data_IF_097554780388
#
_entry.id   IF_097554780388
#
_cell.length_a   1.000
_cell.length_b   1.000
_cell.length_c   1.000
_cell.angle_alpha   90.00
_cell.angle_beta   90.00
_cell.angle_gamma   90.00
#
_symmetry.space_group_name_H-M   'P 1'
#
loop_
_entity.id
_entity.type
_entity.pdbx_description
1 polymer ?
#
# COMPACT_ATOMS: atom_id res chain seq x y z
N UNK A 1 10.63 7.58 -22.10
CA UNK A 1 10.42 7.02 -20.49
C UNK A 1 8.65 6.53 -20.87
N UNK A 2 9.00 5.19 -20.94
CA UNK A 2 7.67 5.12 -21.21
C UNK A 2 6.32 4.73 -20.23
N UNK A 3 6.78 4.72 -18.84
CA UNK A 3 6.29 4.33 -17.66
C UNK A 3 6.98 4.94 -16.27
N UNK A 4 6.19 5.64 -15.54
CA UNK A 4 6.22 5.85 -13.91
C UNK A 4 5.40 5.04 -13.38
N UNK A 5 6.14 4.58 -12.59
CA UNK A 5 5.88 3.98 -11.25
C UNK A 5 6.36 4.42 -10.00
N UNK A 6 5.14 5.04 -9.25
CA UNK A 6 5.18 5.35 -7.97
C UNK A 6 4.38 4.60 -6.73
N UNK A 7 4.36 4.52 -5.46
CA UNK A 7 3.65 3.91 -4.24
C UNK A 7 3.05 4.91 -3.83
N UNK A 8 1.71 4.68 -3.96
CA UNK A 8 0.66 5.29 -2.67
C UNK A 8 1.92 6.02 -1.24
N UNK A 9 1.67 4.89 -0.83
CA UNK A 9 2.19 5.04 0.83
C UNK A 9 3.73 4.06 0.53
N UNK A 10 5.05 4.54 1.29
CA UNK A 10 5.44 4.05 1.33
C UNK A 10 5.73 2.64 2.73
N UNK A 11 5.93 1.92 2.23
CA UNK A 11 5.60 0.56 3.79
C UNK A 11 6.90 0.75 4.35
N UNK A 12 8.12 1.44 4.62
CA UNK A 12 8.95 1.44 5.38
C UNK A 12 9.03 2.75 6.55
N UNK A 13 8.09 3.86 6.04
CA UNK A 13 7.87 4.94 6.96
C UNK A 13 6.75 6.04 6.91
N UNK A 14 5.51 5.27 5.81
CA UNK A 14 4.41 5.67 5.86
C UNK A 14 4.12 6.77 4.97
N UNK A 15 4.80 7.51 4.29
CA UNK A 15 5.07 8.76 3.33
C UNK A 15 3.99 8.41 2.73
N UNK A 16 3.04 9.74 2.43
CA UNK A 16 2.16 9.66 1.68
C UNK A 16 3.06 10.24 0.37
N UNK A 17 3.41 9.54 -0.94
CA UNK A 17 3.64 9.85 -2.15
C UNK A 17 3.15 10.84 -2.75
N UNK A 18 2.80 11.89 -3.59
CA UNK A 18 2.53 12.57 -4.44
C UNK A 18 1.51 12.37 -5.48
N UNK A 19 1.11 10.93 -5.73
CA UNK A 19 0.77 10.10 -6.96
C UNK A 19 0.17 11.31 -7.98
N UNK A 20 -0.95 11.68 -7.50
CA UNK A 20 -1.96 12.42 -8.07
C UNK A 20 -1.16 13.93 -8.55
N UNK A 21 -0.65 14.70 -8.75
CA UNK A 21 0.13 15.77 -8.38
C UNK A 21 1.56 15.41 -9.89
N UNK A 22 2.28 14.17 -9.12
CA UNK A 22 3.27 13.43 -10.10
C UNK A 22 2.39 12.96 -11.25
N UNK A 23 1.67 12.11 -11.44
CA UNK A 23 0.85 11.77 -12.58
C UNK A 23 0.19 12.48 -13.62
N UNK A 24 -0.82 13.48 -13.21
CA UNK A 24 -1.26 14.52 -13.55
C UNK A 24 -0.03 15.42 -14.40
N UNK A 25 0.85 15.79 -13.66
CA UNK A 25 2.32 16.29 -14.80
C UNK A 25 2.96 15.49 -15.64
N UNK A 26 3.09 13.84 -15.53
CA UNK A 26 3.62 13.54 -16.27
C UNK A 26 2.47 13.50 -17.97
N UNK A 27 0.77 12.96 -17.42
CA UNK A 27 0.51 13.12 -18.40
C UNK A 27 0.05 14.57 -19.14
N UNK A 28 0.43 15.22 -18.37
CA UNK A 28 0.40 16.83 -19.41
C UNK A 28 1.33 17.00 -20.45
N UNK A 29 2.78 16.00 -19.85
CA UNK A 29 3.98 16.53 -20.31
C UNK A 29 3.65 15.48 -21.94
N UNK A 30 3.42 14.50 -21.25
CA UNK A 30 3.43 13.05 -22.44
C UNK A 30 1.89 12.43 -22.15
N UNK A 31 0.73 12.22 -22.92
CA UNK A 31 -0.35 11.51 -22.68
C UNK A 31 -0.14 10.17 -22.61
N UNK A 32 0.97 9.96 -23.66
CA UNK A 32 1.77 7.62 -23.89
C UNK A 32 1.91 7.76 -22.63
N UNK A 33 2.88 8.01 -21.69
CA UNK A 33 3.46 7.48 -20.78
C UNK A 33 2.77 6.95 -19.49
N UNK A 34 2.56 5.44 -19.93
CA UNK A 34 1.82 5.11 -17.93
C UNK A 34 2.13 5.81 -16.95
N UNK A 35 1.27 5.43 -16.01
CA UNK A 35 1.58 5.80 -14.63
C UNK A 35 0.77 4.34 -14.26
N UNK A 36 1.78 3.98 -13.04
CA UNK A 36 1.35 2.72 -12.04
C UNK A 36 1.55 3.19 -11.00
N UNK A 37 0.65 3.19 -10.30
CA UNK A 37 0.71 3.20 -8.71
C UNK A 37 0.33 1.91 -7.99
N UNK A 38 1.54 1.42 -7.08
CA UNK A 38 1.85 0.70 -6.11
C UNK A 38 0.79 1.55 -4.80
N UNK A 39 -0.46 0.52 -4.95
CA UNK A 39 -1.65 1.11 -3.55
C UNK A 39 -1.56 -0.11 -2.68
N UNK A 40 -0.76 -0.84 -2.52
CA UNK A 40 -0.47 -2.16 -2.03
C UNK A 40 -0.89 -1.70 -0.12
N UNK A 41 0.36 -0.80 0.06
CA UNK A 41 -0.20 -0.02 1.81
C UNK A 41 -0.71 0.86 1.91
N UNK A 42 -1.86 1.83 0.73
CA UNK A 42 -2.52 2.44 0.83
C UNK A 42 -4.33 2.03 0.45
N UNK A 43 -4.40 1.11 0.04
CA UNK A 43 -5.47 0.74 -0.10
C UNK A 43 -6.16 0.46 0.84
N UNK A 44 -7.87 0.60 0.66
CA UNK A 44 -8.07 0.79 2.10
C UNK A 44 -7.85 0.94 3.69
N UNK A 45 -6.60 1.91 3.10
CA UNK A 45 -6.10 2.32 4.32
C UNK A 45 -6.80 4.13 4.22
N UNK A 46 -6.02 4.49 3.49
CA UNK A 46 -6.46 6.12 3.10
C UNK A 46 -6.96 6.17 1.85
N UNK A 47 -7.92 7.36 1.87
CA UNK A 47 -8.79 7.31 0.86
C UNK A 47 -8.07 8.27 -0.38
N UNK A 48 -8.52 7.31 -1.46
CA UNK A 48 -8.05 7.54 -3.04
C UNK A 48 -9.01 7.32 -3.64
N UNK A 49 -9.09 7.78 -5.02
CA UNK A 49 -9.78 7.18 -5.71
C UNK A 49 -9.13 7.28 -7.16
N UNK A 50 -9.67 5.67 -7.78
CA UNK A 50 -8.62 5.42 -9.08
C UNK A 50 -8.40 6.52 -10.23
N UNK A 51 -9.59 7.26 -10.75
CA UNK A 51 -9.58 8.48 -11.69
C UNK A 51 -8.98 9.63 -10.66
N UNK A 52 -8.91 9.86 -9.71
CA UNK A 52 -8.02 11.05 -9.29
C UNK A 52 -6.81 10.68 -8.95
N UNK A 53 -6.13 9.81 -9.29
CA UNK A 53 -4.74 9.49 -8.93
C UNK A 53 -4.03 9.89 -10.48
N UNK A 54 -4.86 9.54 -12.03
CA UNK A 54 -4.61 9.38 -13.30
C UNK A 54 -3.74 8.59 -13.07
N UNK A 55 -3.78 7.65 -12.68
CA UNK A 55 -3.14 6.08 -12.52
C UNK A 55 -3.79 5.37 -13.81
N UNK A 56 -2.97 4.95 -14.71
CA UNK A 56 -3.28 3.63 -15.85
C UNK A 56 -3.38 2.47 -15.38
N UNK A 57 -2.28 2.31 -14.22
CA UNK A 57 -2.32 0.62 -13.57
C UNK A 57 -2.30 1.00 -11.62
N UNK A 58 -2.96 0.01 -11.53
CA UNK A 58 -2.92 0.12 -9.76
C UNK A 58 -2.64 -1.43 -9.47
N UNK A 59 -1.72 -1.50 -8.67
CA UNK A 59 -1.31 -2.71 -7.78
C UNK A 59 -2.23 -2.78 -6.44
N UNK A 60 -2.89 -4.19 -6.06
CA UNK A 60 -2.97 -4.24 -4.97
C UNK A 60 -3.12 -5.53 -4.77
N UNK A 61 -2.76 -5.85 -3.03
CA UNK A 61 -2.22 -7.02 -2.37
C UNK A 61 -3.39 -7.39 -1.25
N UNK A 62 -4.31 -8.27 -1.55
CA UNK A 62 -5.04 -9.09 -0.11
C UNK A 62 -4.83 -9.06 1.06
N UNK A 63 -3.45 -9.83 1.41
CA UNK A 63 -2.61 -9.72 2.47
C UNK A 63 -2.69 -8.74 3.74
N UNK A 64 -2.56 -7.16 2.83
CA UNK A 64 -2.15 -6.04 3.51
C UNK A 64 -4.03 -5.34 4.23
N UNK A 65 -5.11 -6.32 4.04
CA UNK A 65 -6.18 -5.82 3.75
C UNK A 65 -7.13 -6.85 4.35
N UNK A 66 -6.06 -7.94 5.28
CA UNK A 66 -6.20 -9.06 6.32
C UNK A 66 -7.39 -10.25 5.52
N UNK A 67 -7.17 -10.33 3.98
CA UNK A 67 -7.31 -11.04 3.12
C UNK A 67 -6.17 -12.54 3.43
N UNK A 68 -6.18 -13.41 2.73
CA UNK A 68 -5.54 -14.56 2.79
C UNK A 68 -4.32 -14.17 1.73
N UNK A 69 -2.87 -14.87 2.33
CA UNK A 69 -2.04 -14.50 1.45
C UNK A 69 -1.93 -15.20 -0.07
N UNK A 70 -1.67 -14.37 -1.11
CA UNK A 70 -1.90 -15.40 -2.39
C UNK A 70 -2.44 -14.56 -3.61
N UNK A 71 -3.52 -13.57 -3.05
CA UNK A 71 -4.25 -12.67 -3.89
C UNK A 71 -4.02 -11.62 -3.71
N UNK A 72 -3.72 -11.20 -4.85
CA UNK A 72 -3.80 -9.46 -5.51
C UNK A 72 -4.58 -8.81 -6.47
N UNK A 73 -4.79 -7.84 -7.10
CA UNK A 73 -5.68 -7.23 -8.07
C UNK A 73 -4.13 -6.37 -8.75
N UNK A 74 -4.78 -6.04 -9.95
CA UNK A 74 -4.00 -5.50 -11.14
C UNK A 74 -5.23 -3.99 -11.83
N UNK A 75 -5.66 -3.25 -11.45
CA UNK A 75 -6.42 -2.33 -11.79
C UNK A 75 -5.81 -2.00 -13.09
N UNK A 76 -6.60 -1.73 -14.08
CA UNK A 76 -6.51 -1.40 -15.63
C UNK A 76 -7.81 -0.35 -16.25
N UNK A 77 -6.75 0.62 -16.29
CA UNK A 77 -7.72 2.09 -16.86
C UNK A 77 -8.44 1.65 -18.31
N UNK A 78 -9.77 1.55 -18.41
CA UNK A 78 -10.07 1.15 -20.05
C UNK A 78 -8.79 1.59 -21.15
N UNK A 79 -8.95 1.27 -21.47
CA UNK A 79 -7.88 1.82 -23.35
C UNK A 79 -6.46 1.16 -23.11
N UNK A 80 -5.91 1.22 -22.16
CA UNK A 80 -5.11 0.85 -21.25
C UNK A 80 -4.22 -0.87 -22.28
N UNK A 81 -3.52 -1.16 -22.92
CA UNK A 81 -3.26 -2.55 -23.44
C UNK A 81 -1.61 -2.93 -22.69
N UNK A 82 -1.74 -4.03 -22.04
CA UNK A 82 -0.45 -4.65 -21.38
C UNK A 82 -0.50 -5.82 -22.05
N UNK A 83 1.01 -6.19 -22.23
CA UNK A 83 1.46 -7.83 -22.88
C UNK A 83 1.45 -9.14 -21.77
N UNK A 84 0.36 -9.82 -22.15
CA UNK A 84 0.97 -10.85 -20.83
C UNK A 84 2.73 -11.25 -21.19
N UNK A 85 3.05 -11.31 -20.12
CA UNK A 85 4.54 -12.12 -19.92
C UNK A 85 4.50 -13.85 -20.04
N UNK A 86 3.49 -14.72 -19.02
CA UNK A 86 3.22 -15.77 -18.85
C UNK A 86 2.21 -16.23 -20.24
N UNK A 87 2.39 -17.29 -21.01
CA UNK A 87 1.62 -17.78 -21.90
C UNK A 87 0.89 -19.27 -21.49
N UNK A 88 0.21 -19.35 -21.82
CA UNK A 88 -0.79 -20.67 -21.29
C UNK A 88 -2.68 -20.52 -21.87
N UNK A 89 -3.42 -20.82 -20.58
CA UNK A 89 -5.18 -20.50 -20.57
C UNK A 89 -5.35 -19.52 -20.54
N UNK A 90 -6.80 -18.88 -21.08
CA UNK A 90 -7.08 -17.98 -21.43
C UNK A 90 -7.61 -17.08 -20.19
N UNK A 91 -6.95 -17.45 -19.06
CA UNK A 91 -7.80 -16.98 -17.87
C UNK A 91 -7.34 -15.70 -17.48
N UNK A 92 -7.64 -14.75 -16.70
CA UNK A 92 -8.16 -12.99 -16.34
C UNK A 92 -7.67 -12.58 -17.84
N UNK A 93 -8.81 -12.97 -18.80
CA UNK A 93 -8.44 -12.18 -19.93
C UNK A 93 -6.91 -12.64 -20.52
N UNK A 94 -6.89 -13.25 -20.65
CA UNK A 94 -5.16 -13.77 -21.32
C UNK A 94 -3.88 -13.33 -20.71
N UNK A 95 -4.17 -12.66 -19.87
CA UNK A 95 -3.15 -11.63 -19.15
C UNK A 95 -2.19 -12.48 -18.48
N UNK A 96 -3.21 -13.70 -17.69
CA UNK A 96 -2.59 -14.23 -16.34
C UNK A 96 -3.11 -15.37 -16.31
N UNK A 97 -2.33 -16.96 -17.41
CA UNK A 97 -2.66 -17.97 -17.20
C UNK A 97 -2.47 -18.88 -15.62
N UNK A 98 -3.62 -19.83 -15.89
CA UNK A 98 -3.69 -20.91 -14.71
C UNK A 98 -4.52 -20.74 -13.47
N UNK A 99 -5.57 -21.61 -13.58
CA UNK A 99 -6.72 -21.67 -12.89
C UNK A 99 -6.80 -20.74 -11.74
N UNK A 100 -7.94 -19.83 -11.57
CA UNK A 100 -8.03 -18.81 -10.61
C UNK A 100 -8.31 -19.62 -9.49
N UNK A 101 -7.77 -18.74 -8.44
CA UNK A 101 -8.06 -19.46 -7.09
C UNK A 101 -9.34 -18.92 -6.64
N UNK A 102 -10.29 -19.65 -6.75
CA UNK A 102 -11.90 -18.69 -6.58
C UNK A 102 -11.84 -18.62 -5.24
N UNK A 103 -11.52 -19.34 -3.87
CA UNK A 103 -11.22 -19.19 -2.28
C UNK A 103 -10.45 -17.99 -2.10
N UNK A 104 -9.47 -17.67 -2.23
CA UNK A 104 -8.54 -16.30 -2.00
C UNK A 104 -9.38 -15.47 -3.04
N UNK A 105 -9.57 -15.15 -4.26
CA UNK A 105 -10.15 -14.33 -5.03
C UNK A 105 -11.99 -13.48 -3.77
N UNK A 106 -12.48 -14.62 -3.44
CA UNK A 106 -13.62 -14.32 -2.94
C UNK A 106 -13.59 -14.14 -1.02
N UNK A 107 -12.38 -14.95 -0.90
CA UNK A 107 -11.11 -13.67 0.56
C UNK A 107 -11.48 -12.32 0.60
N UNK A 108 -10.25 -11.61 -0.41
CA UNK A 108 -9.86 -10.84 -0.95
C UNK A 108 -10.87 -9.63 -1.07
N UNK A 109 -12.77 -10.28 -1.84
CA UNK A 109 -13.19 -9.49 -2.20
C UNK A 109 -14.08 -9.19 -0.93
N UNK A 110 -14.71 -10.10 -0.13
CA UNK A 110 -15.06 -10.45 0.96
C UNK A 110 -14.66 -8.95 2.31
N UNK A 111 -13.19 -9.20 1.66
CA UNK A 111 -11.89 -8.14 3.04
C UNK A 111 -12.51 -6.50 2.39
N UNK A 112 -12.39 -6.30 0.97
CA UNK A 112 -12.72 -5.65 0.51
C UNK A 112 -13.93 -4.51 0.85
N UNK A 113 -14.89 -5.41 0.92
CA UNK A 113 -16.24 -4.98 1.27
C UNK A 113 -16.49 -4.85 2.69
N UNK A 114 -16.08 -5.39 3.32
CA UNK A 114 -16.14 -4.87 4.98
C UNK A 114 -15.41 -3.66 5.15
N UNK A 115 -14.15 -3.51 4.46
CA UNK A 115 -13.18 -2.88 5.39
C UNK A 115 -13.82 -1.55 4.31
N UNK A 116 -14.12 -1.37 2.89
CA UNK A 116 -14.71 -0.19 2.75
C UNK A 116 -15.37 0.99 3.36
N UNK A 117 -16.36 -0.10 4.38
CA UNK A 117 -17.36 0.92 5.15
C UNK A 117 -16.54 1.53 6.51
N UNK A 118 -15.48 0.92 6.56
CA UNK A 118 -14.91 1.44 7.85
C UNK A 118 -13.40 2.73 7.82
N UNK A 119 -13.15 3.25 6.55
CA UNK A 119 -11.82 3.16 5.92
C UNK A 119 -11.41 4.45 6.82
N UNK A 120 -12.43 5.34 6.94
CA UNK A 120 -12.08 6.79 7.56
C UNK A 120 -11.85 6.42 9.42
N UNK A 121 -13.04 5.75 9.65
CA UNK A 121 -13.11 5.40 11.17
C UNK A 121 -11.87 4.56 11.62
N UNK A 122 -11.34 3.61 11.02
CA UNK A 122 -9.76 2.73 10.92
C UNK A 122 -9.01 3.94 10.86
N UNK A 123 -9.00 4.61 9.70
CA UNK A 123 -8.16 5.74 9.79
C UNK A 123 -7.64 6.75 11.17
N UNK A 124 -8.77 7.13 11.43
CA UNK A 124 -8.78 7.83 12.98
C UNK A 124 -8.57 7.17 14.28
N UNK A 125 -8.50 6.06 14.21
CA UNK A 125 -8.21 5.47 15.34
C UNK A 125 -6.58 5.16 15.15
N UNK A 126 -6.46 4.99 13.99
CA UNK A 126 -4.91 4.24 13.63
C UNK A 126 -4.19 5.68 14.16
N UNK A 127 -4.90 6.95 13.62
CA UNK A 127 -3.89 8.23 13.60
C UNK A 127 -3.66 8.37 15.61
N UNK A 128 -4.94 8.20 16.11
CA UNK A 128 -4.63 8.61 17.62
C UNK A 128 -4.03 7.82 18.40
N UNK A 129 -3.48 5.69 18.05
CA UNK A 129 -3.30 5.46 18.36
C UNK A 129 -1.75 5.57 18.32
N UNK A 130 -1.31 6.14 16.81
CA UNK A 130 0.34 6.53 16.04
C UNK A 130 0.49 7.93 17.68
N UNK A 131 -0.42 8.75 17.40
CA UNK A 131 0.00 10.13 18.07
C UNK A 131 0.56 9.90 19.89
N UNK A 132 -0.10 8.98 20.46
CA UNK A 132 -0.23 8.22 21.65
C UNK A 132 1.07 7.69 21.94
N UNK A 133 1.80 6.96 20.74
CA UNK A 133 2.91 5.73 20.49
C UNK A 133 3.70 7.15 20.56
N UNK A 134 3.66 7.90 19.78
CA UNK A 134 4.88 9.17 19.46
C UNK A 134 5.07 10.00 21.11
N UNK A 135 3.76 9.97 21.43
CA UNK A 135 4.39 11.15 22.50
C UNK A 135 5.24 10.23 23.95
N UNK A 136 4.54 8.92 23.64
CA UNK A 136 5.38 7.78 24.71
C UNK A 136 6.80 7.71 24.31
N UNK A 137 7.17 7.74 23.34
CA UNK A 137 8.47 7.28 22.35
C UNK A 137 9.46 8.60 22.69
N UNK A 138 8.79 9.55 22.69
CA UNK A 138 9.46 11.44 22.93
C UNK A 138 10.05 11.24 24.01
N UNK A 139 9.76 10.64 25.11
CA UNK A 139 9.56 11.11 26.91
C UNK A 139 11.01 9.70 26.75
N UNK A 140 11.17 8.94 25.87
CA UNK A 140 12.46 7.99 26.25
C UNK A 140 13.67 8.26 25.80
N UNK A 141 14.66 8.54 25.99
CA UNK A 141 16.10 8.84 25.56
C UNK A 141 16.38 7.33 24.91
N UNK A 142 17.17 7.67 23.71
CA UNK A 142 18.13 7.26 22.79
C UNK A 142 17.02 7.06 22.12
N UNK A 143 15.52 7.35 21.79
CA UNK A 143 14.63 6.72 20.73
C UNK A 143 14.39 8.33 19.66
N UNK A 144 14.61 7.49 18.39
CA UNK A 144 15.21 8.82 17.19
C UNK A 144 13.40 8.38 16.26
N UNK A 145 12.48 9.40 16.43
CA UNK A 145 11.25 8.69 15.79
C UNK A 145 11.13 9.76 14.54
N UNK A 146 11.74 9.46 13.33
CA UNK A 146 11.04 9.86 11.93
C UNK A 146 9.51 10.04 11.71
N UNK A 147 8.59 10.99 12.24
CA UNK A 147 7.71 11.47 12.14
C UNK A 147 7.62 12.90 10.74
N UNK A 148 7.09 11.73 9.89
CA UNK A 148 6.92 12.30 8.45
C UNK A 148 5.78 13.25 8.33
N UNK A 149 5.36 14.52 7.86
CA UNK A 149 3.65 14.86 7.78
C UNK A 149 3.33 14.55 7.15
N UNK A 150 2.27 14.55 7.44
CA UNK A 150 0.95 13.35 6.42
C UNK A 150 1.26 12.15 5.79
N UNK A 151 2.09 11.10 6.65
CA UNK A 151 2.39 10.21 6.53
C UNK A 151 0.98 9.50 7.22
N UNK A 152 0.96 8.18 6.70
CA UNK A 152 0.06 7.03 7.09
C UNK A 152 -0.01 6.45 7.96
N UNK A 153 -0.99 6.76 9.28
CA UNK A 153 -1.03 6.65 10.86
C UNK A 153 -0.86 5.14 10.71
N UNK A 154 -0.64 4.25 9.87
CA UNK A 154 -0.60 2.66 9.81
C UNK A 154 0.88 2.40 10.63
N UNK A 155 1.83 3.39 10.07
CA UNK A 155 3.26 3.18 10.15
C UNK A 155 4.03 4.45 11.01
N UNK A 156 4.83 3.58 11.68
CA UNK A 156 5.92 4.39 12.07
C UNK A 156 7.47 4.19 12.41
N UNK A 157 7.36 4.93 11.85
CA UNK A 157 9.65 4.55 11.57
C UNK A 157 10.34 5.07 12.71
N UNK A 158 10.60 4.37 13.88
CA UNK A 158 11.63 4.73 14.69
C UNK A 158 12.88 3.59 14.78
N UNK A 159 13.74 5.10 15.48
CA UNK A 159 15.77 4.55 15.10
C UNK A 159 16.21 4.53 16.75
N UNK A 160 16.75 3.33 17.08
CA UNK A 160 17.65 3.55 18.80
C UNK A 160 19.08 3.37 17.96
N UNK A 161 19.74 4.59 18.17
CA UNK A 161 21.41 4.63 17.62
C UNK A 161 22.23 3.69 18.82
N UNK A 162 22.59 3.03 18.30
CA UNK A 162 23.79 2.12 19.00
C UNK A 162 23.18 0.83 19.45
N UNK A 163 21.79 0.67 18.91
CA UNK A 163 21.00 -0.80 18.68
C UNK A 163 20.79 -1.62 17.55
N UNK A 164 21.31 -2.48 17.23
CA UNK A 164 20.88 -3.32 16.03
C UNK A 164 19.25 -3.83 16.09
N UNK A 165 18.92 -3.29 15.02
CA UNK A 165 17.04 -3.47 14.61
C UNK A 165 16.78 -4.58 14.80
N UNK A 166 17.47 -6.11 14.36
CA UNK A 166 17.31 -6.89 14.79
C UNK A 166 17.44 -7.99 16.23
N UNK A 167 18.17 -7.37 17.34
CA UNK A 167 17.67 -7.50 18.31
C UNK A 167 17.28 -7.10 19.14
N UNK A 168 16.34 -5.55 18.63
CA UNK A 168 15.28 -5.02 19.32
C UNK A 168 14.20 -5.77 18.32
N UNK A 169 13.96 -6.37 17.62
CA UNK A 169 13.05 -7.07 17.34
C UNK A 169 12.79 -8.46 17.82
N UNK A 170 13.53 -9.21 18.21
CA UNK A 170 13.62 -10.22 19.42
C UNK A 170 13.30 -10.10 20.50
N UNK A 171 13.92 -8.59 20.95
CA UNK A 171 13.25 -8.53 22.34
C UNK A 171 11.98 -8.11 22.37
N UNK A 172 11.12 -7.78 21.51
CA UNK A 172 9.60 -7.36 21.47
C UNK A 172 8.81 -8.68 21.33
N UNK A 173 9.59 -9.28 19.72
CA UNK A 173 9.00 -10.41 20.22
C UNK A 173 8.76 -11.47 21.30
N UNK A 174 10.16 -11.23 22.07
CA UNK A 174 9.69 -11.81 23.66
C UNK A 174 8.43 -11.49 24.18
N UNK A 175 7.72 -9.92 24.18
CA UNK A 175 6.76 -9.50 24.42
C UNK A 175 5.78 -9.80 23.45
N UNK A 176 5.41 -10.51 22.78
CA UNK A 176 4.53 -10.89 21.43
C UNK A 176 4.47 -9.53 20.98
N UNK A 177 4.66 -8.67 20.53
CA UNK A 177 4.77 -7.90 19.53
C UNK A 177 5.47 -8.00 18.68
N UNK A 178 4.77 -8.25 17.25
CA UNK A 178 4.89 -8.45 15.92
C UNK A 178 5.14 -7.26 14.64
#
# INVERSE_FOLDING_TARGET
TCLVSMMLVNNENGYRMPVEETFRGVKRKDPEILTHCDAVQGFLKVSFRARSLNADLISLSGHKVHALKGAGALYLRQGVRIRPILFGGHQEKSLRPGTESVPLIAAFGAAAEKLSQTVQERYEKAAQLRASLIAQLRAMEGVLIRDIPDASPYVLSISMPGYRSEIILHYLEQREIY
#
